data_IF_539053581553
#
_entry.id   IF_539053581553
#
_cell.length_a   1.000
_cell.length_b   1.000
_cell.length_c   1.000
_cell.angle_alpha   90.00
_cell.angle_beta   90.00
_cell.angle_gamma   90.00
#
_symmetry.space_group_name_H-M   'P 1'
#
loop_
_entity.id
_entity.type
_entity.pdbx_description
1 polymer ?
#
# COMPACT_ATOMS: atom_id res chain seq x y z
N UNK A 1 5.63 -14.07 1.68
CA UNK A 1 6.58 -13.02 2.09
C UNK A 1 5.62 -11.95 2.59
N UNK A 2 5.77 -11.48 3.70
CA UNK A 2 4.81 -10.18 4.52
C UNK A 2 5.53 -9.48 3.82
N UNK A 3 4.53 -8.16 3.23
CA UNK A 3 4.92 -6.77 2.70
C UNK A 3 5.27 -5.90 3.74
N UNK A 4 6.53 -5.49 3.70
CA UNK A 4 6.95 -4.76 4.52
C UNK A 4 6.07 -3.24 5.09
N UNK A 5 4.80 -3.22 4.03
CA UNK A 5 4.43 -1.78 3.92
C UNK A 5 3.54 -1.95 4.85
N UNK A 6 3.30 -2.93 5.69
CA UNK A 6 2.42 -3.19 6.81
C UNK A 6 2.63 -2.81 8.32
N UNK A 7 1.96 -1.26 8.71
CA UNK A 7 2.39 -0.73 9.66
C UNK A 7 1.67 -0.99 10.67
N UNK A 8 0.24 -1.27 10.91
CA UNK A 8 -0.68 -1.06 11.62
C UNK A 8 -1.11 -2.36 12.54
N UNK A 9 -1.38 -2.61 13.59
CA UNK A 9 -2.16 -3.42 14.56
C UNK A 9 -3.62 -3.19 14.50
N UNK A 10 -4.22 -4.23 14.96
CA UNK A 10 -5.50 -4.33 15.65
C UNK A 10 -5.45 -3.10 16.88
N UNK A 11 -4.83 -3.12 17.94
CA UNK A 11 -4.74 -2.36 18.95
C UNK A 11 -4.11 -0.86 18.60
N UNK A 12 -3.61 0.01 17.59
CA UNK A 12 -3.32 1.08 17.05
C UNK A 12 -4.11 1.10 16.40
N UNK A 13 -5.07 0.52 15.20
CA UNK A 13 -6.72 0.92 14.91
C UNK A 13 -7.68 1.68 16.20
N UNK A 14 -7.71 0.56 16.58
CA UNK A 14 -8.51 0.25 18.14
C UNK A 14 -8.41 2.23 18.78
N UNK A 15 -7.42 2.25 19.27
CA UNK A 15 -6.66 3.75 19.44
C UNK A 15 -7.05 4.93 18.79
N UNK A 16 -6.68 4.91 17.60
CA UNK A 16 -6.46 5.57 16.20
C UNK A 16 -8.20 6.19 16.35
N UNK A 17 -8.91 5.30 15.94
CA UNK A 17 -10.61 5.07 15.79
C UNK A 17 -10.89 4.90 16.82
N UNK A 18 -10.80 5.24 18.34
CA UNK A 18 -11.73 5.43 19.83
C UNK A 18 -12.64 4.58 19.87
N UNK A 19 -12.33 3.41 19.14
CA UNK A 19 -13.35 2.12 19.55
C UNK A 19 -12.99 0.95 20.33
N UNK A 20 -13.75 0.32 20.90
CA UNK A 20 -13.67 -1.29 21.48
C UNK A 20 -13.31 -2.23 20.43
N UNK A 21 -12.35 -2.98 20.93
CA UNK A 21 -11.68 -4.32 20.47
C UNK A 21 -13.04 -5.26 19.87
N UNK A 22 -13.67 -5.61 20.43
CA UNK A 22 -15.35 -6.39 19.81
C UNK A 22 -15.49 -5.19 18.32
N UNK A 23 -15.62 -4.03 18.35
CA UNK A 23 -16.27 -3.21 17.51
C UNK A 23 -14.89 -3.78 16.27
N UNK A 24 -13.81 -3.52 16.56
CA UNK A 24 -12.80 -3.73 15.51
C UNK A 24 -13.04 -5.39 15.04
N UNK A 25 -12.87 -6.42 15.68
CA UNK A 25 -13.70 -7.55 15.37
C UNK A 25 -14.44 -7.66 14.53
N UNK A 26 -15.53 -6.92 14.43
CA UNK A 26 -16.71 -7.27 13.44
C UNK A 26 -16.81 -6.86 12.33
N UNK A 27 -15.48 -5.79 12.23
CA UNK A 27 -15.27 -4.94 10.92
C UNK A 27 -14.27 -5.57 9.55
N UNK A 28 -13.88 -6.38 10.76
CA UNK A 28 -12.52 -7.25 9.85
C UNK A 28 -12.98 -8.85 10.14
N UNK A 29 -13.73 -9.28 9.14
CA UNK A 29 -14.36 -10.64 9.56
C UNK A 29 -12.98 -11.47 8.81
N UNK A 30 -12.59 -12.66 9.59
CA UNK A 30 -11.36 -13.69 8.96
C UNK A 30 -12.45 -14.74 7.54
N UNK A 31 -11.13 -14.95 6.40
CA UNK A 31 -10.14 -14.57 6.74
C UNK A 31 -9.67 -13.03 6.05
N UNK A 32 -8.69 -11.97 7.09
CA UNK A 32 -8.26 -11.40 6.63
C UNK A 32 -7.07 -11.44 5.58
N UNK A 33 -6.76 -10.39 4.80
CA UNK A 33 -4.91 -10.70 4.24
C UNK A 33 -4.13 -9.58 5.50
N UNK A 34 -3.60 -10.49 6.18
CA UNK A 34 -2.89 -10.66 7.85
C UNK A 34 -1.46 -10.27 6.93
N UNK A 35 -0.70 -9.31 7.22
CA UNK A 35 0.83 -9.79 7.35
C UNK A 35 1.47 -9.54 8.62
N UNK A 36 2.37 -10.79 8.68
CA UNK A 36 2.96 -11.33 10.10
C UNK A 36 4.59 -10.47 9.66
N UNK A 37 4.81 -9.65 10.82
CA UNK A 37 6.53 -9.24 11.29
C UNK A 37 6.73 -9.95 11.63
N UNK A 38 7.48 -10.69 12.12
CA UNK A 38 8.51 -11.75 13.18
C UNK A 38 9.63 -11.13 13.31
N UNK A 39 10.22 -10.24 12.24
CA UNK A 39 11.65 -9.43 12.69
C UNK A 39 11.83 -8.24 13.52
N UNK A 40 10.73 -7.54 13.63
CA UNK A 40 10.72 -6.23 14.23
C UNK A 40 9.66 -6.21 15.41
N UNK A 41 9.64 -5.99 16.44
CA UNK A 41 8.88 -5.81 17.59
C UNK A 41 7.99 -4.06 16.93
N UNK A 42 6.98 -4.07 17.32
CA UNK A 42 5.86 -5.60 18.07
C UNK A 42 5.60 -6.52 16.46
N UNK A 43 5.58 -8.16 17.39
CA UNK A 43 5.62 -9.03 16.42
C UNK A 43 4.21 -9.32 16.57
N UNK A 44 3.54 -9.53 15.26
CA UNK A 44 2.36 -9.77 15.04
C UNK A 44 1.64 -9.65 14.10
N UNK A 45 0.11 -9.60 14.18
CA UNK A 45 -1.01 -9.43 13.11
C UNK A 45 -0.76 -7.73 12.20
N UNK A 46 -0.63 -7.46 11.39
CA UNK A 46 -0.16 -6.04 10.74
C UNK A 46 -1.44 -5.95 9.36
N UNK A 47 -1.48 -4.68 9.46
CA UNK A 47 -2.63 -4.32 8.04
C UNK A 47 -1.87 -3.48 7.54
N UNK A 48 -1.70 -3.48 6.54
CA UNK A 48 -1.35 -2.31 5.23
C UNK A 48 -2.43 -1.63 5.55
N UNK A 49 -1.83 -0.18 4.99
CA UNK A 49 -3.29 0.64 5.12
C UNK A 49 -4.38 0.67 4.16
N UNK A 50 -3.89 0.19 2.52
CA UNK A 50 -4.69 0.32 1.72
C UNK A 50 -6.13 -1.57 2.15
N UNK A 51 -5.63 -2.00 2.60
CA UNK A 51 -6.48 -3.04 3.26
C UNK A 51 -7.09 -2.50 4.23
N UNK A 52 -6.60 -1.74 4.95
CA UNK A 52 -7.42 -0.91 6.21
C UNK A 52 -8.60 -0.09 5.92
N UNK A 53 -8.34 0.46 4.82
CA UNK A 53 -9.17 1.28 4.05
C UNK A 53 -10.18 0.69 3.51
N UNK A 54 -9.66 -0.27 2.77
CA UNK A 54 -10.86 -1.68 1.79
C UNK A 54 -11.90 -2.05 3.31
N UNK A 55 -11.33 -2.42 3.62
CA UNK A 55 -12.16 -3.53 4.76
C UNK A 55 -13.01 -2.50 5.76
N UNK A 56 -12.51 -1.07 6.13
CA UNK A 56 -12.85 -0.65 6.86
C UNK A 56 -14.48 0.55 5.93
N UNK A 57 -13.90 0.67 5.28
CA UNK A 57 -15.33 1.46 4.02
C UNK A 57 -16.21 0.18 3.52
N UNK A 58 -16.14 -0.96 3.72
CA UNK A 58 -16.82 -2.29 3.50
C UNK A 58 -17.72 -2.59 4.33
N UNK A 59 -16.92 -2.66 5.84
CA UNK A 59 -17.67 -3.18 6.97
C UNK A 59 -18.17 -2.15 8.07
N UNK A 60 -17.66 -0.94 7.87
CA UNK A 60 -18.17 -0.20 9.04
C UNK A 60 -19.14 0.96 8.46
N UNK A 61 -20.16 1.08 9.20
CA UNK A 61 -21.58 2.05 8.59
C UNK A 61 -21.35 3.22 7.95
N UNK A 62 -20.25 3.49 8.81
CA UNK A 62 -20.04 5.02 8.52
C UNK A 62 -18.67 5.17 7.50
N UNK A 63 -18.38 4.00 7.05
CA UNK A 63 -16.78 3.62 6.80
C UNK A 63 -15.24 4.25 7.25
N UNK A 64 -14.23 4.71 6.63
CA UNK A 64 -13.37 5.39 6.99
C UNK A 64 -12.94 6.64 6.10
N UNK A 65 -13.58 7.86 6.89
CA UNK A 65 -13.25 8.91 5.75
C UNK A 65 -12.98 10.09 6.85
N UNK A 66 -12.45 11.53 6.00
CA UNK A 66 -12.58 12.58 7.22
C UNK A 66 -11.43 12.48 8.16
N UNK A 67 -11.62 13.04 9.50
CA UNK A 67 -11.00 13.12 10.73
C UNK A 67 -10.59 11.49 11.00
N UNK A 68 -10.94 10.53 10.65
CA UNK A 68 -10.54 8.88 11.18
C UNK A 68 -9.78 8.56 10.20
N UNK A 69 -9.56 8.46 8.94
CA UNK A 69 -8.92 8.93 7.35
C UNK A 69 -7.73 9.34 8.01
N UNK A 70 -7.59 10.75 7.91
CA UNK A 70 -6.34 11.48 7.93
C UNK A 70 -5.43 10.64 9.46
N UNK A 71 -6.02 10.56 10.54
CA UNK A 71 -5.63 10.19 11.84
C UNK A 71 -4.73 9.03 11.37
N UNK A 72 -5.48 7.53 10.71
CA UNK A 72 -4.77 6.81 9.97
C UNK A 72 -3.76 6.48 9.21
N UNK A 73 -3.86 7.40 8.50
CA UNK A 73 -2.67 7.61 7.45
C UNK A 73 -1.77 8.45 7.95
N UNK A 74 -2.21 9.32 8.71
CA UNK A 74 -0.68 9.98 9.62
C UNK A 74 0.38 9.08 10.92
N UNK A 75 -0.81 8.29 11.41
CA UNK A 75 0.13 6.91 11.91
C UNK A 75 0.91 6.23 10.87
N UNK A 76 0.58 5.93 10.09
CA UNK A 76 0.76 4.89 8.93
C UNK A 76 2.53 5.77 8.48
N UNK A 77 2.63 7.08 8.11
CA UNK A 77 3.07 8.10 8.10
C UNK A 77 4.36 7.85 8.55
N UNK A 78 4.08 7.96 10.17
CA UNK A 78 5.29 8.28 10.69
C UNK A 78 5.57 6.80 11.61
N UNK A 79 4.98 5.45 11.34
CA UNK A 79 5.59 4.50 11.51
C UNK A 79 6.62 4.00 10.55
N UNK A 80 5.98 4.44 9.23
CA UNK A 80 7.36 4.08 7.97
C UNK A 80 8.03 5.19 8.03
N UNK A 81 8.29 6.33 8.40
CA UNK A 81 9.10 7.32 8.52
C UNK A 81 10.46 6.89 9.62
N UNK A 82 9.80 6.11 11.26
CA UNK A 82 10.52 5.62 11.62
C UNK A 82 11.27 4.03 11.28
N UNK A 83 10.68 3.75 11.10
CA UNK A 83 11.00 2.19 10.56
C UNK A 83 12.44 2.77 9.36
N UNK A 84 11.97 3.49 8.45
CA UNK A 84 13.12 3.83 7.31
C UNK A 84 14.56 4.04 8.05
N UNK A 85 14.25 5.23 8.96
CA UNK A 85 15.33 5.52 10.05
C UNK A 85 16.22 4.25 10.57
N UNK A 86 15.47 3.35 11.08
CA UNK A 86 16.10 1.73 11.61
C UNK A 86 17.05 1.14 10.68
N UNK A 87 18.50 1.13 11.30
CA UNK A 87 19.40 -0.04 10.37
C UNK A 87 18.88 -0.96 10.39
N UNK A 88 19.17 -1.65 9.09
CA UNK A 88 18.75 -2.85 8.50
C UNK A 88 17.12 -3.60 8.32
N UNK A 89 16.23 -2.20 7.90
CA UNK A 89 14.79 -2.23 7.47
C UNK A 89 14.92 -2.17 5.87
N UNK A 90 14.45 -3.31 5.27
CA UNK A 90 14.29 -3.03 4.03
C UNK A 90 13.36 -2.46 3.42
N UNK A 91 13.98 -1.94 2.34
CA UNK A 91 12.69 -0.93 1.25
C UNK A 91 11.67 -1.26 0.99
N UNK A 92 10.59 0.20 0.98
CA UNK A 92 9.13 -0.39 0.96
C UNK A 92 8.98 -0.74 -0.40
N UNK A 93 10.10 -1.08 -1.44
CA UNK A 93 9.77 -1.48 -2.91
C UNK A 93 8.75 -2.76 -3.13
N UNK A 94 8.89 -3.90 -1.96
CA UNK A 94 8.40 -4.80 -1.76
C UNK A 94 7.20 -4.71 -1.16
N UNK A 95 5.72 -5.13 -2.12
CA UNK A 95 4.35 -5.05 -2.27
C UNK A 95 3.90 -6.45 -1.88
N UNK A 96 4.45 -7.41 -1.34
CA UNK A 96 3.70 -8.67 -0.62
C UNK A 96 3.34 -9.48 -1.73
N UNK A 97 2.74 -10.80 -1.00
CA UNK A 97 1.73 -11.09 -1.94
C UNK A 97 0.96 -11.07 -2.63
N UNK A 98 0.30 -11.64 -3.59
CA UNK A 98 -1.03 -11.07 -4.23
C UNK A 98 -0.89 -9.61 -4.70
N UNK A 99 -0.06 -8.58 -4.87
CA UNK A 99 -0.51 -7.90 -5.01
C UNK A 99 -1.59 -6.97 -5.83
N UNK A 100 -1.56 -7.41 -7.03
CA UNK A 100 -3.12 -7.17 -7.87
C UNK A 100 -4.00 -7.59 -7.43
N UNK A 101 -4.37 -8.33 -6.89
CA UNK A 101 -6.00 -8.55 -6.49
C UNK A 101 -6.37 -7.44 -4.93
N UNK A 102 -5.31 -7.06 -4.14
CA UNK A 102 -5.41 -6.28 -2.98
C UNK A 102 -5.38 -4.98 -3.85
N UNK A 103 -4.52 -4.58 -5.03
CA UNK A 103 -5.12 -3.52 -6.00
C UNK A 103 -6.22 -3.25 -6.24
N UNK A 104 -6.77 -4.36 -6.48
CA UNK A 104 -8.21 -4.43 -7.26
C UNK A 104 -9.41 -3.87 -6.08
N UNK A 105 -8.69 -4.70 -4.98
CA UNK A 105 -9.56 -4.35 -4.47
C UNK A 105 -9.63 -2.97 -3.50
N UNK A 106 -8.67 -2.59 -3.40
CA UNK A 106 -8.29 -0.86 -3.04
C UNK A 106 -9.35 -0.07 -3.76
N UNK A 107 -8.80 0.03 -5.06
CA UNK A 107 -9.27 0.77 -6.47
C UNK A 107 -10.44 0.85 -5.85
N UNK A 108 -11.53 -0.52 -6.11
CA UNK A 108 -13.05 -0.50 -5.92
C UNK A 108 -13.75 0.09 -4.77
N UNK A 109 -12.59 0.28 -3.80
CA UNK A 109 -12.63 1.18 -2.07
C UNK A 109 -12.68 2.72 -2.44
N UNK A 110 -12.11 2.87 -3.44
CA UNK A 110 -11.30 4.57 -3.81
C UNK A 110 -12.90 5.45 -3.46
N UNK A 111 -13.21 6.67 -3.34
CA UNK A 111 -13.89 7.35 -3.68
C UNK A 111 -13.49 8.11 -5.23
N UNK A 112 -14.66 9.11 -5.77
CA UNK A 112 -14.15 9.72 -7.11
C UNK A 112 -12.85 10.12 -6.99
N UNK A 113 -12.55 11.38 -6.03
CA UNK A 113 -11.76 12.12 -6.10
C UNK A 113 -10.51 11.42 -6.23
N UNK A 114 -10.30 10.17 -5.17
CA UNK A 114 -9.44 9.53 -4.75
C UNK A 114 -9.17 8.08 -5.94
N UNK A 115 -10.21 8.37 -6.88
CA UNK A 115 -10.26 7.67 -7.90
C UNK A 115 -9.45 8.12 -9.64
N UNK A 116 -9.47 9.51 -9.58
CA UNK A 116 -8.79 10.51 -10.10
C UNK A 116 -7.19 10.63 -10.02
N UNK A 117 -7.18 10.49 -8.25
CA UNK A 117 -5.60 10.69 -8.10
C UNK A 117 -4.98 9.23 -8.26
N UNK A 118 -5.77 7.97 -8.18
CA UNK A 118 -5.08 6.81 -8.71
C UNK A 118 -4.62 6.30 -10.08
N UNK A 119 -5.51 6.79 -10.97
CA UNK A 119 -5.74 7.45 -12.33
C UNK A 119 -4.34 7.86 -12.77
N UNK A 120 -4.09 9.30 -12.05
CA UNK A 120 -2.66 9.99 -12.20
C UNK A 120 -1.54 8.93 -11.69
N UNK A 121 -1.79 8.40 -10.34
CA UNK A 121 -0.55 7.19 -10.77
C UNK A 121 -0.58 6.30 -11.83
N UNK A 122 -1.63 5.90 -11.61
CA UNK A 122 -1.21 4.91 -12.96
C UNK A 122 -1.02 5.09 -14.55
N UNK A 123 -1.43 6.31 -14.90
CA UNK A 123 -0.70 7.48 -15.88
C UNK A 123 0.62 7.87 -15.82
N UNK A 124 1.22 8.16 -14.66
CA UNK A 124 2.63 8.46 -14.61
C UNK A 124 3.41 7.23 -14.58
N UNK A 125 3.06 6.08 -13.70
CA UNK A 125 3.75 4.49 -13.50
C UNK A 125 3.76 3.88 -14.86
N UNK A 126 2.65 4.40 -15.92
CA UNK A 126 2.52 3.66 -17.46
C UNK A 126 3.94 4.57 -18.58
N UNK A 127 3.23 5.89 -17.95
CA UNK A 127 5.02 6.71 -18.74
C UNK A 127 6.07 6.27 -18.42
N UNK A 128 6.16 6.31 -16.89
CA UNK A 128 7.75 5.84 -16.10
C UNK A 128 8.03 4.21 -16.58
N UNK A 129 7.17 3.47 -16.90
CA UNK A 129 7.66 2.05 -17.39
C UNK A 129 7.96 1.71 -18.82
N UNK A 130 7.67 2.66 -19.61
CA UNK A 130 8.17 2.89 -21.30
C UNK A 130 9.06 3.70 -21.37
N UNK A 131 9.40 4.81 -20.51
CA UNK A 131 11.00 5.81 -20.94
C UNK A 131 11.81 5.12 -20.46
N UNK A 132 11.58 3.71 -19.42
CA UNK A 132 12.60 2.85 -18.44
C UNK A 132 12.76 1.94 -19.48
N UNK A 133 11.62 1.46 -20.39
CA UNK A 133 11.97 0.23 -20.89
C UNK A 133 11.61 -0.40 -19.71
N UNK A 134 10.75 -0.96 -19.52
CA UNK A 134 10.23 -1.77 -18.58
C UNK A 134 9.09 -2.96 -19.10
N UNK A 135 8.97 -4.18 -19.68
CA UNK A 135 8.25 -4.44 -20.31
C UNK A 135 6.96 -5.08 -20.19
N UNK A 136 6.33 -4.93 -18.51
CA UNK A 136 5.26 -5.32 -17.76
C UNK A 136 4.43 -4.07 -17.44
N UNK A 137 4.50 -3.15 -18.37
CA UNK A 137 3.44 -1.78 -17.71
C UNK A 137 2.28 -1.61 -17.39
N UNK A 138 1.65 -2.45 -17.94
CA UNK A 138 -0.03 -3.12 -17.19
C UNK A 138 0.50 -3.54 -15.89
N UNK A 139 0.91 -4.49 -15.37
CA UNK A 139 0.80 -5.03 -14.43
C UNK A 139 1.43 -4.20 -13.35
N UNK A 140 2.36 -3.66 -13.83
CA UNK A 140 3.07 -2.32 -13.23
C UNK A 140 1.97 -1.40 -12.31
N UNK A 141 1.27 -0.51 -13.85
CA UNK A 141 0.11 0.36 -13.60
C UNK A 141 -0.78 -0.03 -12.58
N UNK A 142 -1.27 -1.45 -12.90
CA UNK A 142 -1.91 -1.90 -11.15
C UNK A 142 -1.56 -2.23 -9.87
N UNK A 143 -0.64 -2.44 -9.72
CA UNK A 143 -0.14 -2.74 -8.63
C UNK A 143 0.85 -1.55 -7.98
N UNK A 144 1.09 -0.63 -8.14
CA UNK A 144 1.65 0.71 -7.96
C UNK A 144 0.63 1.51 -7.19
N UNK A 145 -0.96 1.29 -7.64
CA UNK A 145 -1.34 2.31 -6.34
C UNK A 145 -1.79 1.56 -5.21
N UNK A 146 -0.81 0.97 -5.00
CA UNK A 146 -1.37 -0.18 -3.46
C UNK A 146 0.05 0.29 -2.53
N UNK A 147 1.67 0.98 -3.28
CA UNK A 147 2.72 1.21 -2.69
C UNK A 147 2.27 2.42 -1.65
N UNK A 148 3.23 2.29 -0.60
CA UNK A 148 2.57 3.39 0.61
C UNK A 148 3.02 4.82 -0.06
N UNK A 149 3.96 5.24 -0.66
CA UNK A 149 4.04 6.95 -1.43
C UNK A 149 2.60 6.58 -2.19
N UNK A 150 1.93 6.57 -3.20
CA UNK A 150 1.27 6.35 -3.52
C UNK A 150 -0.57 6.16 -3.50
N UNK A 151 -0.37 5.30 -1.87
CA UNK A 151 -1.34 5.53 -1.22
C UNK A 151 -1.60 6.78 -0.65
N UNK A 152 -0.64 7.63 0.07
CA UNK A 152 -0.65 8.56 0.77
C UNK A 152 -0.82 9.61 -0.60
N UNK A 153 -1.07 10.00 -1.33
CA UNK A 153 -1.37 10.77 -2.36
C UNK A 153 -2.50 10.86 -2.72
N UNK A 154 -2.66 9.13 -2.97
CA UNK A 154 -4.15 8.89 -3.46
C UNK A 154 -5.00 9.28 -2.36
N UNK A 155 -4.87 9.28 -1.02
CA UNK A 155 -5.82 9.22 0.36
C UNK A 155 -5.78 10.89 0.64
N UNK A 156 -4.64 11.55 0.55
CA UNK A 156 -4.64 13.11 1.06
C UNK A 156 -4.56 13.60 0.37
N UNK A 157 -4.04 13.50 -1.48
CA UNK A 157 -3.52 14.55 -2.49
C UNK A 157 -2.30 15.00 -2.07
N UNK A 158 -1.20 14.29 -0.71
CA UNK A 158 0.12 14.32 -0.94
C UNK A 158 0.87 13.96 -1.92
N UNK A 159 1.69 14.84 -1.87
CA UNK A 159 3.02 14.33 -3.24
C UNK A 159 4.57 14.25 -2.63
N UNK A 160 4.55 14.94 -1.26
CA UNK A 160 5.93 14.39 -0.24
C UNK A 160 6.69 13.37 -1.03
N UNK A 161 6.32 12.04 -0.79
CA UNK A 161 6.35 10.71 -0.89
C UNK A 161 6.87 10.25 -2.44
N UNK A 162 5.92 10.94 -3.54
CA UNK A 162 6.10 10.97 -4.65
C UNK A 162 7.51 10.59 -5.51
N UNK A 163 7.85 10.27 -6.54
CA UNK A 163 9.19 9.69 -7.08
C UNK A 163 9.44 11.31 -8.11
N UNK A 164 10.22 12.16 -7.78
CA UNK A 164 10.26 13.39 -8.39
C UNK A 164 11.31 13.52 -9.96
N UNK A 165 10.43 14.23 -10.84
CA UNK A 165 10.70 14.42 -12.20
C UNK A 165 11.06 12.72 -12.46
N UNK A 166 10.80 12.70 -14.01
CA UNK A 166 10.58 11.26 -15.03
C UNK A 166 12.25 10.64 -14.81
N UNK A 167 12.83 11.12 -14.16
CA UNK A 167 14.35 10.05 -14.16
C UNK A 167 13.85 9.59 -12.87
N UNK A 168 13.53 10.27 -11.55
CA UNK A 168 12.96 9.91 -10.58
C UNK A 168 12.01 8.71 -10.69
N UNK A 169 11.36 8.99 -11.35
CA UNK A 169 9.70 7.79 -11.28
C UNK A 169 10.21 6.72 -12.23
N UNK A 170 11.42 6.76 -13.40
CA UNK A 170 12.11 5.78 -14.06
C UNK A 170 12.74 4.82 -13.36
N UNK A 171 13.77 5.46 -12.37
CA UNK A 171 14.14 4.47 -11.32
C UNK A 171 13.05 3.95 -10.41
N UNK A 172 12.68 4.88 -9.71
CA UNK A 172 11.85 3.39 -9.13
C UNK A 172 11.10 2.54 -9.30
N UNK A 173 10.36 2.79 -10.81
CA UNK A 173 9.47 1.81 -11.29
C UNK A 173 10.28 0.22 -11.68
N UNK A 174 11.56 0.96 -11.97
CA UNK A 174 12.57 -0.27 -12.06
C UNK A 174 12.98 -1.33 -11.15
N UNK A 175 12.94 0.01 -10.14
CA UNK A 175 13.14 -1.00 -8.62
C UNK A 175 11.81 -1.92 -8.47
N UNK A 176 10.39 -0.90 -9.06
CA UNK A 176 9.41 -1.99 -8.15
C UNK A 176 9.25 -3.45 -9.31
N UNK A 177 9.63 -3.15 -10.03
CA UNK A 177 9.81 -4.22 -11.61
C UNK A 177 10.62 -5.25 -10.89
N UNK A 178 11.54 -4.88 -10.44
CA UNK A 178 13.00 -6.14 -10.11
C UNK A 178 12.46 -6.81 -9.18
N UNK A 179 11.68 -6.19 -7.98
CA UNK A 179 11.03 -6.47 -7.17
C UNK A 179 10.00 -7.36 -6.57
N UNK A 180 9.05 -7.00 -7.47
CA UNK A 180 7.61 -7.62 -7.14
C UNK A 180 7.01 -8.44 -8.76
N UNK A 181 8.36 -8.98 -9.61
CA UNK A 181 7.87 -9.56 -10.23
C UNK A 181 8.85 -10.61 -10.62
N UNK A 182 8.06 -12.21 -10.13
CA UNK A 182 9.18 -12.93 -10.90
C UNK A 182 9.86 -13.05 -11.69
N UNK A 183 11.31 -13.17 -12.22
CA UNK A 183 12.51 -12.89 -13.69
C UNK A 183 12.14 -14.42 -14.19
N UNK A 184 11.59 -15.52 -12.98
CA UNK A 184 11.49 -17.16 -13.74
C UNK A 184 10.25 -17.43 -14.74
N UNK A 185 9.13 -16.60 -15.11
CA UNK A 185 8.42 -17.02 -15.84
C UNK A 185 9.49 -16.97 -17.78
N UNK A 186 10.14 -16.19 -17.72
CA UNK A 186 11.21 -16.67 -18.88
C UNK A 186 11.80 -17.66 -19.21
N UNK A 187 11.60 -18.55 -17.97
CA UNK A 187 12.64 -19.72 -18.35
C UNK A 187 11.88 -21.37 -18.51
N UNK A 188 10.76 -21.20 -18.46
CA UNK A 188 9.94 -22.03 -18.88
C UNK A 188 8.91 -21.96 -20.29
N UNK A 189 9.40 -21.36 -21.42
CA UNK A 189 9.08 -20.76 -22.02
C UNK A 189 9.74 -20.51 -23.30
N UNK A 190 11.24 -21.05 -23.36
CA UNK A 190 12.43 -21.10 -23.98
C UNK A 190 12.74 -22.53 -24.43
#
# INVERSE_FOLDING_TARGET
MNPITATMRATDLCVLLNVAPRSFERWLPRPIPIHVDFSAAPRGRMYALPEVVTLLRANRKRGLYGDNLARVVAYDTGERAERAASPGFPDDVWLGGTPQARAEAFRAALTDEEGERARLVQKATAHAALVAGVPRVERLRQITIIHPACVRFILTGDVEELPVGDAGWAAWIKAVDVVNIPTTIEKEAA
#
